data_IF_285479479279
#
_entry.id   IF_285479479279
#
_cell.length_a   1.000
_cell.length_b   1.000
_cell.length_c   1.000
_cell.angle_alpha   90.00
_cell.angle_beta   90.00
_cell.angle_gamma   90.00
#
_symmetry.space_group_name_H-M   'P 1'
#
loop_
_entity.id
_entity.type
_entity.pdbx_description
1 polymer ?
#
# COMPACT_ATOMS: atom_id res chain seq x y z
N UNK A 1 -3.61 6.04 35.43
CA UNK A 1 -3.47 5.29 34.82
C UNK A 1 -4.36 5.59 33.27
N UNK A 2 -4.27 6.00 32.61
CA UNK A 2 -4.91 6.45 31.64
C UNK A 2 -4.17 7.43 29.82
N UNK A 3 -3.11 7.19 30.03
CA UNK A 3 -2.41 7.96 29.06
C UNK A 3 -2.11 6.78 27.95
N UNK A 4 -1.85 5.45 28.03
CA UNK A 4 -1.44 4.37 27.07
C UNK A 4 -2.60 3.38 26.18
N UNK A 5 -3.92 4.12 26.38
CA UNK A 5 -4.86 4.03 25.33
C UNK A 5 -5.29 5.23 24.17
N UNK A 6 -4.97 6.38 24.12
CA UNK A 6 -4.77 7.41 23.22
C UNK A 6 -3.57 7.06 22.36
N UNK A 7 -2.50 6.95 22.84
CA UNK A 7 -1.21 7.04 21.11
C UNK A 7 -1.74 5.82 20.60
N UNK A 8 -2.19 4.51 20.74
CA UNK A 8 -3.03 3.62 19.83
C UNK A 8 -3.86 3.95 19.11
N UNK A 9 -4.90 5.06 19.31
CA UNK A 9 -5.90 5.24 18.40
C UNK A 9 -5.19 6.41 17.37
N UNK A 10 -4.05 7.28 17.78
CA UNK A 10 -3.48 8.20 16.89
C UNK A 10 -3.06 7.71 16.14
N UNK A 11 -2.08 6.78 16.31
CA UNK A 11 -1.09 6.32 15.56
C UNK A 11 -1.47 5.33 14.41
N UNK A 12 -3.06 4.46 14.49
CA UNK A 12 -3.93 3.96 13.50
C UNK A 12 -4.51 5.24 12.61
N UNK A 13 -4.86 6.17 13.36
CA UNK A 13 -5.58 7.24 12.08
C UNK A 13 -4.41 7.86 11.75
N UNK A 14 -3.38 7.86 11.60
CA UNK A 14 -1.90 8.50 10.74
C UNK A 14 -1.99 7.65 9.66
N UNK A 15 -1.74 5.96 10.05
CA UNK A 15 -1.05 4.91 9.40
C UNK A 15 -2.32 4.70 8.52
N UNK A 16 -3.80 4.68 8.47
CA UNK A 16 -4.79 4.61 8.07
C UNK A 16 -4.71 5.96 6.41
N UNK A 17 -4.53 7.01 7.05
CA UNK A 17 -4.73 8.80 6.38
C UNK A 17 -3.67 8.49 6.04
N UNK A 18 -2.59 8.25 5.72
CA UNK A 18 -1.21 7.56 5.45
C UNK A 18 -1.20 6.90 4.21
N UNK A 19 -1.90 5.49 4.29
CA UNK A 19 -2.05 4.37 3.15
C UNK A 19 -3.48 4.74 1.95
N UNK A 20 -3.73 5.70 2.49
CA UNK A 20 -5.18 6.52 1.68
C UNK A 20 -4.18 7.87 0.76
N UNK A 21 -3.73 8.66 1.44
CA UNK A 21 -2.89 9.33 0.52
C UNK A 21 -2.20 8.92 -0.40
N UNK A 22 -1.16 8.06 -0.41
CA UNK A 22 -0.73 6.98 -1.44
C UNK A 22 -1.89 6.06 -1.97
N UNK A 23 -2.43 6.03 -1.86
CA UNK A 23 -3.92 4.98 -3.03
C UNK A 23 -3.82 3.26 -2.53
N UNK A 24 -2.86 3.42 -1.57
CA UNK A 24 -3.00 1.82 -1.16
C UNK A 24 -4.12 1.41 -0.54
N UNK A 25 -5.07 2.38 0.45
CA UNK A 25 -6.01 1.86 1.15
C UNK A 25 -7.27 1.21 0.05
N UNK A 26 -7.47 1.32 -1.10
CA UNK A 26 -8.12 0.63 -1.97
C UNK A 26 -7.86 -1.17 -2.04
N UNK A 27 -6.51 -1.55 -1.55
CA UNK A 27 -6.22 -3.00 -2.19
C UNK A 27 -6.17 -3.64 -0.44
N UNK A 28 -6.29 -2.53 0.79
CA UNK A 28 -6.54 -3.11 2.08
C UNK A 28 -8.05 -3.64 2.63
N UNK A 29 -8.65 -2.23 1.96
CA UNK A 29 -10.35 -2.14 2.16
C UNK A 29 -11.07 -3.58 1.28
N UNK A 30 -9.96 -4.08 0.43
CA UNK A 30 -10.18 -5.30 -0.74
C UNK A 30 -11.54 -4.53 -1.46
N UNK A 31 -11.49 -3.21 -2.26
CA UNK A 31 -12.21 -2.62 -3.20
C UNK A 31 -11.42 -2.77 -4.40
N UNK A 32 -9.83 -2.77 -4.49
CA UNK A 32 -9.32 -3.57 -5.89
C UNK A 32 -8.71 -4.37 -5.32
N UNK A 33 -8.59 -5.47 -6.08
CA UNK A 33 -8.03 -6.58 -6.10
C UNK A 33 -6.16 -6.56 -6.62
N UNK A 34 -5.53 -6.71 -5.54
CA UNK A 34 -3.96 -6.97 -5.78
C UNK A 34 -3.92 -7.52 -7.04
N UNK A 35 -2.95 -6.79 -8.48
CA UNK A 35 -2.73 -7.78 -9.32
C UNK A 35 -2.40 -9.18 -8.97
N UNK A 36 -1.32 -9.27 -7.97
CA UNK A 36 -0.80 -10.59 -7.90
C UNK A 36 -2.05 -11.72 -8.25
N UNK A 37 -3.02 -11.60 -7.26
CA UNK A 37 -4.02 -12.44 -6.78
C UNK A 37 -4.86 -12.41 -8.29
N UNK A 38 -4.48 -12.09 -8.92
CA UNK A 38 -5.88 -11.75 -10.05
C UNK A 38 -5.33 -11.97 -11.59
N UNK A 39 -3.72 -12.57 -11.28
CA UNK A 39 -3.25 -12.74 -12.51
C UNK A 39 -3.89 -13.92 -13.36
N UNK A 40 -4.37 -14.93 -13.20
CA UNK A 40 -5.21 -15.72 -13.70
C UNK A 40 -6.20 -15.49 -14.84
N UNK A 41 -6.68 -14.49 -14.26
CA UNK A 41 -7.85 -13.65 -14.85
C UNK A 41 -7.70 -12.73 -16.40
N UNK A 42 -6.26 -12.73 -16.48
CA UNK A 42 -5.68 -11.97 -17.59
C UNK A 42 -4.66 -12.88 -18.02
N UNK A 43 -4.45 -14.01 -17.66
CA UNK A 43 -3.24 -15.06 -18.11
C UNK A 43 -3.44 -16.05 -17.63
N UNK A 44 -3.51 -17.45 -19.01
CA UNK A 44 -2.88 -18.53 -18.65
C UNK A 44 -1.82 -18.75 -18.08
N UNK A 45 -0.97 -20.09 -17.89
CA UNK A 45 -0.33 -20.55 -17.55
C UNK A 45 1.08 -19.78 -17.80
N UNK A 46 0.55 -19.43 -19.12
CA UNK A 46 2.27 -19.10 -19.70
C UNK A 46 2.17 -17.82 -20.82
N UNK A 47 0.94 -17.42 -21.04
CA UNK A 47 0.53 -16.09 -22.08
C UNK A 47 -0.44 -15.29 -21.73
N UNK A 48 -0.88 -14.49 -22.41
CA UNK A 48 -2.08 -13.52 -21.91
C UNK A 48 -3.05 -14.67 -22.56
N UNK A 49 -4.47 -13.76 -22.48
CA UNK A 49 -5.38 -14.27 -22.91
C UNK A 49 -5.68 -13.69 -23.94
N UNK A 50 -5.34 -12.47 -23.48
CA UNK A 50 -5.67 -11.66 -24.61
C UNK A 50 -4.60 -10.46 -25.13
N UNK A 51 -4.39 -9.95 -25.74
CA UNK A 51 -3.67 -8.68 -26.02
C UNK A 51 -4.16 -7.31 -24.98
N UNK A 52 -5.42 -7.35 -25.07
CA UNK A 52 -5.98 -6.29 -24.35
C UNK A 52 -6.33 -6.48 -23.01
N UNK A 53 -5.96 -8.20 -22.26
CA UNK A 53 -5.88 -8.08 -21.42
C UNK A 53 -4.44 -7.91 -20.75
N UNK A 54 -3.65 -8.25 -21.62
CA UNK A 54 -2.20 -8.47 -21.01
C UNK A 54 -2.39 -6.81 -20.94
N UNK A 55 -2.33 -5.54 -21.61
CA UNK A 55 -2.30 -4.25 -21.11
C UNK A 55 -3.00 -4.08 -20.44
N UNK A 56 -4.24 -3.96 -20.24
CA UNK A 56 -4.48 -4.10 -18.67
C UNK A 56 -4.47 -4.34 -17.50
N UNK A 57 -3.69 -5.64 -17.58
CA UNK A 57 -2.92 -6.34 -16.31
C UNK A 57 -1.82 -5.71 -16.23
N UNK A 58 -1.24 -4.90 -17.04
CA UNK A 58 0.80 -4.48 -16.98
C UNK A 58 0.21 -2.92 -16.14
N UNK A 59 -1.01 -2.42 -16.54
CA UNK A 59 -1.50 -1.20 -16.33
C UNK A 59 -1.59 -1.23 -14.16
N UNK A 60 -2.21 -2.69 -14.32
CA UNK A 60 -2.84 -2.69 -13.05
C UNK A 60 -1.99 -3.02 -12.24
N UNK A 61 -0.64 -4.11 -12.39
CA UNK A 61 0.67 -3.91 -11.70
C UNK A 61 1.86 -3.07 -11.49
N UNK A 62 1.34 -2.06 -12.67
CA UNK A 62 2.70 -1.20 -12.59
C UNK A 62 1.75 0.33 -11.86
N UNK A 63 0.26 0.25 -11.72
CA UNK A 63 -0.12 1.61 -10.44
C UNK A 63 -0.03 0.99 -9.36
N UNK A 64 -0.20 -0.83 -8.78
CA UNK A 64 0.39 -1.83 -7.60
C UNK A 64 1.64 -1.15 -7.47
N UNK A 65 2.61 -1.58 -7.76
CA UNK A 65 3.91 -0.99 -7.84
C UNK A 65 4.42 -0.08 -7.41
N UNK A 66 3.78 0.94 -8.03
CA UNK A 66 4.11 2.57 -7.73
C UNK A 66 3.46 2.85 -6.07
N UNK A 67 2.59 2.62 -6.42
CA UNK A 67 1.66 2.71 -4.82
C UNK A 67 2.32 1.63 -3.49
N UNK A 68 2.54 1.05 -4.19
CA UNK A 68 3.80 -0.14 -3.08
C UNK A 68 4.90 0.81 -2.55
N UNK A 69 6.05 1.52 -3.49
CA UNK A 69 6.92 2.20 -3.41
C UNK A 69 6.85 3.40 -2.43
N UNK A 70 5.77 3.80 -2.93
CA UNK A 70 5.25 5.22 -2.28
C UNK A 70 5.03 4.83 -0.59
N UNK A 71 4.42 4.04 -0.36
CA UNK A 71 3.82 3.69 0.82
C UNK A 71 5.16 3.11 1.53
N UNK A 72 5.92 2.32 1.57
CA UNK A 72 6.93 2.17 1.49
C UNK A 72 7.65 3.27 2.07
N UNK A 73 8.25 4.13 1.02
CA UNK A 73 9.19 4.93 1.26
C UNK A 73 8.85 6.16 2.39
N UNK A 74 7.31 6.33 2.49
CA UNK A 74 6.32 7.40 3.16
C UNK A 74 6.48 6.48 4.99
N UNK A 75 6.28 5.13 4.94
CA UNK A 75 6.49 4.32 5.97
C UNK A 75 8.19 4.66 6.72
N UNK A 76 8.93 4.18 5.70
CA UNK A 76 10.55 4.54 6.69
C UNK A 76 10.87 5.84 6.87
N UNK A 77 9.91 6.90 5.93
CA UNK A 77 10.61 8.73 6.53
C UNK A 77 9.83 8.69 7.98
N UNK A 78 8.66 7.88 7.62
CA UNK A 78 8.02 8.60 9.12
C UNK A 78 8.73 7.46 10.11
N UNK A 79 9.17 6.60 10.20
CA UNK A 79 10.13 5.38 10.96
C UNK A 79 11.19 6.47 11.10
N UNK A 80 11.97 6.84 10.49
CA UNK A 80 13.18 7.58 10.73
C UNK A 80 13.00 8.79 11.33
N UNK A 81 11.82 9.98 10.88
CA UNK A 81 11.62 11.12 11.66
C UNK A 81 11.03 10.64 13.53
N UNK A 82 10.42 9.52 13.36
CA UNK A 82 10.40 8.89 14.97
C UNK A 82 11.20 8.85 15.89
N UNK A 83 12.68 8.20 15.08
CA UNK A 83 13.95 8.07 15.75
C UNK A 83 14.55 8.83 15.96
N UNK A 84 14.38 9.89 14.95
CA UNK A 84 15.28 11.47 14.91
C UNK A 84 14.62 12.37 16.07
N UNK A 85 13.33 12.27 16.44
CA UNK A 85 12.97 12.89 17.79
C UNK A 85 13.33 12.27 18.33
N UNK A 86 13.36 10.84 18.78
CA UNK A 86 13.76 9.99 20.11
C UNK A 86 15.20 10.69 20.66
N UNK A 87 16.05 10.99 19.88
CA UNK A 87 17.93 10.90 19.77
C UNK A 87 17.62 12.77 20.08
N UNK A 88 16.87 13.25 20.81
CA UNK A 88 16.57 14.76 20.46
C UNK A 88 16.42 15.26 22.24
N UNK A 89 16.25 14.37 22.99
CA UNK A 89 16.37 14.16 24.48
C UNK A 89 17.38 13.57 24.86
#
# INVERSE_FOLDING_TARGET
MAAITSYKGEALVEASLFLEVYSFMPYIDSIEKNPLSIKSLYYTKSRPRSSELAIKYLEKETKYSCNTKQALGAIKSTLSANNIDRFKD
#
